data_IF_725663012648
#
_entry.id   IF_725663012648
#
_cell.length_a   1.000
_cell.length_b   1.000
_cell.length_c   1.000
_cell.angle_alpha   90.00
_cell.angle_beta   90.00
_cell.angle_gamma   90.00
#
_symmetry.space_group_name_H-M   'P 1'
#
loop_
_entity.id
_entity.type
_entity.pdbx_description
1 polymer ?
#
# COMPACT_ATOMS: atom_id res chain seq x y z
N UNK A 1 12.43 26.21 10.99
CA UNK A 1 13.90 25.51 10.79
C UNK A 1 14.50 25.75 9.77
N UNK A 2 14.07 25.10 8.22
CA UNK A 2 14.95 25.40 7.64
C UNK A 2 15.25 26.97 7.36
N UNK A 3 14.69 27.72 7.66
CA UNK A 3 15.76 29.34 7.58
C UNK A 3 16.75 29.65 8.64
N UNK A 4 16.75 28.45 9.85
CA UNK A 4 18.06 28.48 10.56
C UNK A 4 18.75 27.19 10.31
N UNK A 5 18.86 27.02 9.23
CA UNK A 5 19.78 26.11 8.38
C UNK A 5 19.66 24.37 8.62
N UNK A 6 18.02 24.13 8.81
CA UNK A 6 17.89 22.84 8.63
C UNK A 6 17.82 22.19 7.44
N UNK A 7 18.31 21.27 6.91
CA UNK A 7 17.92 20.85 5.33
C UNK A 7 16.66 19.86 5.14
N UNK A 8 15.70 19.71 4.37
CA UNK A 8 15.27 18.78 3.65
C UNK A 8 15.39 17.87 2.74
N UNK A 9 14.99 16.65 2.88
CA UNK A 9 14.91 15.73 1.89
C UNK A 9 14.20 14.90 1.42
N UNK A 10 13.62 14.73 -0.08
CA UNK A 10 12.58 13.91 -0.35
C UNK A 10 12.33 12.42 -0.17
N UNK A 11 11.51 11.71 1.01
CA UNK A 11 11.51 10.44 1.56
C UNK A 11 12.25 10.56 2.48
N UNK A 12 12.40 11.42 3.45
CA UNK A 12 12.86 11.34 4.26
C UNK A 12 11.76 11.51 5.71
N UNK A 13 10.73 12.26 5.15
CA UNK A 13 9.76 11.96 6.37
C UNK A 13 8.46 10.66 6.52
N UNK A 14 6.82 11.41 6.38
CA UNK A 14 6.10 10.10 6.40
C UNK A 14 5.93 9.36 5.16
N UNK A 15 5.50 8.02 5.08
CA UNK A 15 5.44 7.10 4.56
C UNK A 15 3.95 7.93 3.63
N UNK A 16 3.43 6.96 2.41
CA UNK A 16 2.58 7.61 1.91
C UNK A 16 1.00 7.10 2.65
N UNK A 17 1.04 6.95 3.84
CA UNK A 17 -0.18 7.03 4.97
C UNK A 17 -0.11 7.90 5.83
N UNK A 18 1.04 9.04 5.70
CA UNK A 18 1.20 9.88 6.29
C UNK A 18 1.66 9.81 7.81
N UNK A 19 2.69 8.33 7.79
CA UNK A 19 3.09 8.29 9.33
C UNK A 19 4.22 7.93 9.52
N UNK A 20 5.40 7.68 10.13
CA UNK A 20 6.63 6.50 10.27
C UNK A 20 5.99 6.01 11.47
N UNK A 21 5.60 4.76 10.97
CA UNK A 21 5.58 3.59 12.25
C UNK A 21 6.59 2.07 12.31
N UNK A 22 7.42 2.50 13.08
CA UNK A 22 8.46 1.65 13.11
C UNK A 22 8.07 0.21 13.92
N UNK A 23 7.26 0.18 14.21
CA UNK A 23 6.95 -1.17 14.98
C UNK A 23 6.05 -1.61 13.51
N UNK A 24 6.26 -1.27 12.08
CA UNK A 24 5.15 -1.47 10.98
C UNK A 24 6.26 -2.02 10.25
N UNK A 25 5.79 -2.90 9.28
CA UNK A 25 6.69 -2.99 7.92
C UNK A 25 6.17 -1.26 7.36
N UNK A 26 7.55 -1.17 6.39
CA UNK A 26 7.25 -0.17 5.62
C UNK A 26 8.50 -0.31 4.38
N UNK A 27 7.77 0.44 3.48
CA UNK A 27 8.98 0.84 2.20
C UNK A 27 9.83 1.73 2.41
N UNK A 28 11.29 1.46 1.82
CA UNK A 28 12.10 2.91 2.05
C UNK A 28 11.97 3.41 0.69
N UNK A 29 10.70 3.17 -0.12
CA UNK A 29 10.53 4.16 -1.53
C UNK A 29 10.16 5.25 -1.08
N UNK A 30 10.49 6.36 -2.13
CA UNK A 30 9.61 7.66 -1.94
C UNK A 30 8.34 7.83 -2.96
N UNK A 31 7.54 8.12 -2.08
CA UNK A 31 6.23 8.25 -2.64
C UNK A 31 6.18 9.66 -3.59
N UNK A 32 6.25 10.94 -2.96
CA UNK A 32 6.46 12.36 -3.28
C UNK A 32 7.59 12.05 -4.91
N UNK A 33 7.18 12.80 -5.53
CA UNK A 33 7.76 13.20 -6.71
C UNK A 33 7.61 12.45 -8.03
N UNK A 34 7.48 10.50 -7.64
CA UNK A 34 7.62 9.75 -8.52
C UNK A 34 6.23 9.46 -9.41
N UNK A 35 6.97 9.22 -10.75
CA UNK A 35 5.18 9.14 -12.03
C UNK A 35 4.18 8.58 -11.43
N UNK A 36 3.04 8.61 -11.16
CA UNK A 36 1.50 7.79 -10.58
C UNK A 36 1.44 7.21 -11.62
N UNK A 37 1.71 7.00 -13.10
CA UNK A 37 1.16 6.30 -14.04
C UNK A 37 2.29 4.74 -14.27
N UNK A 38 3.79 5.21 -14.29
CA UNK A 38 4.79 4.29 -13.92
C UNK A 38 5.14 3.23 -13.04
N UNK A 39 5.66 4.47 -12.05
CA UNK A 39 6.82 4.26 -11.10
C UNK A 39 5.67 3.38 -10.08
N UNK A 40 6.22 2.02 -9.93
CA UNK A 40 5.63 0.81 -9.31
C UNK A 40 5.69 0.87 -8.00
N UNK A 41 6.92 1.08 -7.77
CA UNK A 41 6.85 1.94 -6.37
C UNK A 41 5.69 2.34 -5.07
N UNK A 42 5.32 3.80 -6.30
CA UNK A 42 4.38 4.84 -5.94
C UNK A 42 3.08 3.64 -6.02
N UNK A 43 2.57 3.50 -7.16
CA UNK A 43 1.36 2.75 -7.12
C UNK A 43 1.07 1.64 -6.33
N UNK A 44 2.24 0.61 -5.65
CA UNK A 44 2.34 -0.48 -4.84
C UNK A 44 1.92 0.11 -3.00
N UNK A 45 2.70 0.99 -3.34
CA UNK A 45 2.38 1.89 -2.35
C UNK A 45 0.27 1.84 -1.53
N UNK A 46 -0.01 2.94 -2.95
CA UNK A 46 -1.48 2.56 -2.75
C UNK A 46 -2.17 1.82 -2.56
N UNK A 47 -1.98 0.83 -3.82
CA UNK A 47 -2.78 -0.24 -3.52
C UNK A 47 -2.59 -1.06 -2.24
N UNK A 48 -1.18 -1.28 -2.05
CA UNK A 48 -0.83 -2.09 -1.02
C UNK A 48 -2.31 -1.31 0.36
N UNK A 49 -2.12 -0.41 0.47
CA UNK A 49 -2.91 0.30 1.72
C UNK A 49 -4.48 0.22 1.57
N UNK A 50 -4.79 0.18 0.19
CA UNK A 50 -6.15 -0.15 -0.45
C UNK A 50 -6.68 -1.11 -0.12
N UNK A 51 -6.04 -3.01 -0.45
CA UNK A 51 -5.91 -3.93 -0.24
C UNK A 51 -6.31 -3.77 1.62
N UNK A 52 -5.30 -3.40 2.01
CA UNK A 52 -5.22 -3.63 3.55
C UNK A 52 -6.41 -2.89 4.36
N UNK A 53 -7.10 -2.02 3.71
CA UNK A 53 -7.72 -1.07 4.32
C UNK A 53 -9.38 -2.13 4.05
N UNK A 54 -9.27 -2.85 2.52
CA UNK A 54 -10.68 -2.98 2.35
C UNK A 54 -10.73 -4.25 2.78
N UNK A 55 -9.57 -5.24 2.82
CA UNK A 55 -9.17 -6.60 4.01
C UNK A 55 -10.12 -6.13 5.27
N UNK A 56 -10.00 -5.32 5.79
CA UNK A 56 -10.13 -4.86 7.79
C UNK A 56 -11.74 -4.42 7.51
N UNK A 57 -11.90 -3.78 6.44
CA UNK A 57 -13.66 -3.28 6.08
C UNK A 57 -14.62 -4.27 5.85
N UNK A 58 -14.17 -5.56 4.95
CA UNK A 58 -15.25 -6.30 4.50
C UNK A 58 -14.98 -7.92 5.25
N UNK A 59 -13.90 -7.83 5.73
CA UNK A 59 -13.97 -9.22 6.57
C UNK A 59 -13.80 -8.60 8.38
N UNK A 60 -15.45 -8.83 8.86
CA UNK A 60 -15.13 -8.36 10.46
C UNK A 60 -14.47 -9.26 11.32
N UNK A 61 -13.90 -10.57 10.72
CA UNK A 61 -13.24 -11.13 11.36
C UNK A 61 -11.69 -11.12 11.61
N UNK A 62 -11.17 -10.49 10.91
CA UNK A 62 -9.53 -9.39 10.71
C UNK A 62 -9.96 -7.99 11.54
N UNK A 63 -8.76 -8.36 12.44
CA UNK A 63 -8.37 -7.19 13.17
C UNK A 63 -7.47 -6.14 12.51
N UNK A 64 -6.19 -6.54 11.69
CA UNK A 64 -5.68 -5.70 11.28
C UNK A 64 -4.82 -6.85 9.89
N UNK A 65 -4.56 -5.83 8.72
CA UNK A 65 -3.74 -6.63 8.05
C UNK A 65 -2.35 -5.97 7.36
N UNK A 66 -1.56 -6.67 6.87
CA UNK A 66 -0.28 -5.88 6.61
C UNK A 66 -0.56 -6.88 5.03
N UNK A 67 -0.09 -5.89 3.97
CA UNK A 67 -0.06 -6.25 2.57
C UNK A 67 1.53 -5.92 2.23
N UNK A 68 2.62 -6.77 1.64
CA UNK A 68 3.83 -6.27 1.16
C UNK A 68 3.63 -6.84 -0.65
N UNK A 69 3.35 -6.11 -1.68
CA UNK A 69 3.79 -6.39 -2.92
C UNK A 69 4.75 -6.12 -3.31
N UNK A 70 5.30 -7.10 -4.24
CA UNK A 70 6.94 -6.90 -5.06
C UNK A 70 7.12 -7.09 -6.26
N UNK A 71 7.49 -6.14 -7.22
CA UNK A 71 7.51 -6.12 -8.22
C UNK A 71 8.60 -6.71 -8.84
N UNK A 72 8.66 -7.32 -10.21
CA UNK A 72 9.66 -7.84 -11.22
C UNK A 72 9.74 -6.87 -12.35
N UNK A 73 11.38 -6.09 -12.63
CA UNK A 73 11.26 -5.37 -13.80
C UNK A 73 11.01 -6.51 -14.86
N UNK A 74 10.73 -5.35 -15.82
CA UNK A 74 9.97 -6.27 -16.99
C UNK A 74 8.15 -7.04 -17.03
N UNK A 75 7.51 -7.13 -15.63
CA UNK A 75 6.66 -7.52 -15.83
C UNK A 75 5.32 -6.31 -15.62
N UNK A 76 4.26 -6.55 -15.96
CA UNK A 76 3.07 -6.20 -15.84
C UNK A 76 2.85 -5.33 -14.13
N UNK A 77 2.46 -3.81 -14.02
CA UNK A 77 2.34 -3.23 -12.61
C UNK A 77 0.92 -4.46 -11.99
N UNK A 78 -0.02 -4.94 -12.38
CA UNK A 78 -1.06 -5.80 -12.22
C UNK A 78 -0.19 -6.70 -11.88
N UNK A 79 0.80 -7.65 -12.04
CA UNK A 79 1.44 -8.85 -11.94
C UNK A 79 2.62 -8.88 -11.17
N UNK A 80 2.51 -8.39 -9.67
CA UNK A 80 3.56 -8.59 -8.80
C UNK A 80 4.14 -9.92 -8.69
N UNK A 81 5.43 -9.98 -8.24
CA UNK A 81 5.95 -11.50 -8.28
C UNK A 81 5.75 -11.67 -6.99
N UNK A 82 5.40 -10.86 -6.30
CA UNK A 82 5.14 -11.48 -4.78
C UNK A 82 3.79 -10.43 -4.35
N UNK A 83 2.82 -10.97 -3.67
CA UNK A 83 1.65 -10.37 -2.70
C UNK A 83 1.36 -11.28 -1.76
N UNK A 84 2.19 -10.43 -0.18
CA UNK A 84 2.64 -11.31 1.14
C UNK A 84 1.38 -10.64 1.54
N UNK A 85 0.19 -11.14 2.19
CA UNK A 85 -1.13 -10.76 3.11
C UNK A 85 -0.91 -11.40 4.34
N UNK A 86 -0.87 -10.71 5.39
CA UNK A 86 -0.70 -10.93 6.60
C UNK A 86 -1.84 -10.73 7.28
N UNK A 87 -2.89 -11.32 7.82
CA UNK A 87 -3.83 -11.12 8.88
C UNK A 87 -3.53 -11.49 10.29
N UNK A 88 -4.21 -10.68 11.43
CA UNK A 88 -4.49 -10.93 12.53
C UNK A 88 -6.30 -11.36 12.70
N UNK A 89 -6.06 -12.79 12.81
CA UNK A 89 -7.18 -13.44 13.35
C UNK A 89 -7.08 -14.32 14.36
N UNK A 90 -7.99 -14.85 15.04
CA UNK A 90 -8.36 -15.64 16.24
C UNK A 90 -7.26 -16.77 16.29
N UNK A 91 -7.04 -17.57 15.41
CA UNK A 91 -6.24 -18.53 14.83
C UNK A 91 -5.41 -18.77 13.57
N UNK A 92 -4.93 -19.52 13.67
CA UNK A 92 -4.33 -19.97 12.38
C UNK A 92 -5.24 -20.77 11.09
N UNK A 93 -6.42 -21.27 11.88
CA UNK A 93 -7.39 -21.96 11.35
C UNK A 93 -7.90 -20.96 10.74
N UNK A 94 -8.69 -19.98 11.17
CA UNK A 94 -9.49 -19.01 10.98
C UNK A 94 -8.24 -18.21 10.00
N UNK A 95 -7.30 -17.76 9.90
CA UNK A 95 -7.11 -16.73 8.99
C UNK A 95 -6.44 -17.91 7.79
N UNK A 96 -6.59 -18.93 7.91
CA UNK A 96 -6.04 -19.82 6.46
C UNK A 96 -7.83 -20.11 5.75
N UNK A 97 -8.95 -20.33 6.58
CA UNK A 97 -10.04 -19.95 6.09
C UNK A 97 -10.41 -18.42 5.69
N UNK A 98 -9.89 -17.67 5.68
CA UNK A 98 -10.31 -15.97 5.61
C UNK A 98 -9.26 -16.10 4.29
N UNK A 99 -7.97 -16.75 3.84
CA UNK A 99 -6.83 -16.11 3.04
C UNK A 99 -8.15 -16.08 1.60
N UNK A 100 -8.92 -17.08 0.87
CA UNK A 100 -9.48 -16.81 -0.26
C UNK A 100 -10.19 -15.48 -0.60
N UNK A 101 -11.05 -15.01 0.78
CA UNK A 101 -11.76 -13.89 0.65
C UNK A 101 -10.33 -12.35 0.30
N UNK A 102 -9.45 -12.80 1.58
CA UNK A 102 -7.94 -11.84 1.38
C UNK A 102 -7.38 -11.76 -0.51
N UNK A 103 -7.42 -12.58 -0.75
CA UNK A 103 -6.79 -13.14 -1.97
C UNK A 103 -8.04 -12.31 -3.37
N UNK A 104 -9.16 -12.67 -3.50
CA UNK A 104 -10.09 -11.77 -4.08
C UNK A 104 -10.20 -10.41 -3.52
N UNK A 105 -10.33 -9.67 -2.63
CA UNK A 105 -10.26 -8.41 -2.79
C UNK A 105 -8.63 -7.88 -3.42
N UNK A 106 -7.54 -8.63 -2.71
CA UNK A 106 -6.03 -8.16 -3.23
C UNK A 106 -6.10 -8.50 -4.76
N UNK A 107 -7.02 -9.00 -5.50
CA UNK A 107 -6.52 -9.25 -7.08
C UNK A 107 -8.04 -7.95 -7.70
N UNK A 108 -8.89 -7.81 -7.23
CA UNK A 108 -9.58 -7.19 -7.71
C UNK A 108 -9.13 -5.51 -7.42
N UNK A 109 -8.38 -5.31 -6.58
CA UNK A 109 -7.42 -3.83 -6.78
C UNK A 109 -6.42 -3.87 -7.25
N UNK A 110 -5.43 -4.90 -7.82
CA UNK A 110 -4.50 -5.24 -8.59
C UNK A 110 -5.08 -4.83 -9.89
N UNK A 111 -5.77 -5.73 -10.41
CA UNK A 111 -6.84 -5.42 -11.53
C UNK A 111 -7.20 -3.92 -11.78
N UNK A 112 -6.82 -2.96 -10.99
CA UNK A 112 -7.47 -1.50 -11.12
C UNK A 112 -5.84 -0.40 -10.69
N UNK A 113 -4.56 -1.43 -10.60
CA UNK A 113 -3.64 -0.87 -10.23
C UNK A 113 -3.39 0.62 -11.37
N UNK A 114 -3.38 -0.25 -12.58
CA UNK A 114 -3.41 1.01 -14.16
C UNK A 114 -4.02 2.22 -14.13
N UNK A 115 -5.37 2.42 -13.28
CA UNK A 115 -6.30 3.45 -13.62
C UNK A 115 -5.76 4.49 -11.75
N UNK A 116 -5.15 3.72 -11.12
CA UNK A 116 -5.11 4.73 -9.65
C UNK A 116 -4.57 6.18 -10.03
N UNK A 117 -3.50 6.49 -11.26
CA UNK A 117 -3.24 7.80 -11.47
C UNK A 117 -4.28 8.63 -11.70
N UNK A 118 -5.47 8.44 -12.13
CA UNK A 118 -6.51 9.36 -12.11
C UNK A 118 -6.57 9.88 -11.31
N UNK A 119 -7.03 9.09 -9.70
CA UNK A 119 -7.17 9.12 -8.04
C UNK A 119 -6.28 10.12 -8.44
N UNK A 120 -4.63 9.76 -8.10
CA UNK A 120 -3.45 10.27 -7.43
C UNK A 120 -3.32 12.15 -8.62
N UNK A 121 -3.63 12.07 -9.63
CA UNK A 121 -4.12 13.01 -10.21
C UNK A 121 -5.02 14.50 -9.98
N UNK A 122 -5.90 13.75 -10.07
CA UNK A 122 -6.94 14.30 -9.54
C UNK A 122 -6.79 14.87 -7.57
N UNK A 123 -6.56 14.41 -6.90
CA UNK A 123 -5.69 14.82 -5.44
C UNK A 123 -7.13 13.76 -4.75
N UNK A 124 -8.09 13.01 -5.20
CA UNK A 124 -8.86 12.21 -4.43
C UNK A 124 -8.22 11.49 -3.53
N UNK A 125 -7.50 11.03 -3.97
CA UNK A 125 -6.28 9.71 -3.46
C UNK A 125 -4.78 10.57 -2.53
N UNK A 126 -5.94 10.96 -1.46
CA UNK A 126 -5.15 11.49 -0.45
C UNK A 126 -3.71 10.72 0.36
N UNK A 127 -2.65 11.23 0.10
CA UNK A 127 -1.36 11.63 0.58
C UNK A 127 -1.67 12.78 2.21
N UNK A 128 -2.91 12.87 2.30
CA UNK A 128 -3.28 14.11 2.80
C UNK A 128 -5.15 14.35 3.56
N UNK A 129 -5.69 12.95 4.42
CA UNK A 129 -6.58 12.90 5.10
C UNK A 129 -6.34 12.35 6.47
N UNK A 130 -6.10 12.95 7.00
CA UNK A 130 -6.22 12.89 8.86
C UNK A 130 -6.47 14.38 9.49
#
# INVERSE_FOLDING_TARGET
>A
SAEAGDDGQTGRGNRANGLITPSRPMTIESFAGKNPVTHVGKLYNVTATHIAEAIVAEIDEVSDAQVVLVSQIGMPVDQPQIADIRLRAESAEQAAALAPRAEAIARHHLARVGSLWEGLLSQNLATQSL
#
